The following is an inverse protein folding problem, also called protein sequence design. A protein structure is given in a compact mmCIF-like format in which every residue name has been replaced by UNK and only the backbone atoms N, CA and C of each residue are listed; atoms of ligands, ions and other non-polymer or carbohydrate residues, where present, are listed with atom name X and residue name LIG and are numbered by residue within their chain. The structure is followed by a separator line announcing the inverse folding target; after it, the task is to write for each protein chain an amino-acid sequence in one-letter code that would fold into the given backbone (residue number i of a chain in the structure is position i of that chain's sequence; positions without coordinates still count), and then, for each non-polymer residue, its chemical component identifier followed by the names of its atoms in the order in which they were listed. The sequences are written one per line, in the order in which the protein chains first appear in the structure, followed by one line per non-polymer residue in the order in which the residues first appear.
data_IF_101813746102
#
_entry.id   IF_101813746102
#
_cell.length_a   1.000
_cell.length_b   1.000
_cell.length_c   1.000
_cell.angle_alpha   90.00
_cell.angle_beta   90.00
_cell.angle_gamma   90.00
#
_symmetry.space_group_name_H-M   'P 1'
#
loop_
_entity.id
_entity.type
_entity.pdbx_description
1 polymer ?
#
# COMPACT_ATOMS: atom_id res chain seq x y z
N UNK A 1 34.63 21.09 26.02
CA UNK A 1 34.27 21.54 24.83
C UNK A 1 34.19 19.94 24.02
N UNK A 2 33.04 19.09 24.78
CA UNK A 2 32.57 18.18 23.56
C UNK A 2 31.65 18.67 22.52
N UNK A 3 32.46 18.97 21.76
CA UNK A 3 31.44 19.04 20.20
C UNK A 3 30.93 17.44 19.45
N UNK A 4 30.55 17.37 19.15
CA UNK A 4 29.56 16.11 18.10
C UNK A 4 30.37 16.24 16.82
N UNK A 5 31.66 15.41 16.83
CA UNK A 5 32.35 14.94 15.82
C UNK A 5 31.36 15.02 14.31
N UNK A 6 31.10 16.49 14.04
CA UNK A 6 30.13 16.66 12.70
C UNK A 6 30.91 15.86 11.46
N UNK A 7 30.16 14.80 10.33
CA UNK A 7 30.04 14.46 9.63
C UNK A 7 30.86 15.45 8.09
N UNK A 8 32.44 15.34 8.05
CA UNK A 8 33.17 16.17 7.09
C UNK A 8 32.45 15.94 5.70
N UNK A 9 31.53 16.53 4.47
CA UNK A 9 31.40 16.38 3.54
C UNK A 9 32.74 15.95 2.80
N UNK A 10 32.61 14.85 1.65
CA UNK A 10 33.74 14.62 0.95
C UNK A 10 34.55 16.18 -0.22
N UNK A 11 35.49 16.45 -0.14
CA UNK A 11 36.10 17.40 -1.17
C UNK A 11 35.30 17.46 -2.77
N UNK A 12 35.24 16.49 -2.89
CA UNK A 12 34.88 15.86 -4.29
C UNK A 12 33.11 15.51 -4.34
N UNK A 13 32.58 16.42 -4.92
CA UNK A 13 30.80 16.15 -5.30
C UNK A 13 30.89 14.77 -6.30
N UNK A 14 29.72 13.65 -5.55
CA UNK A 14 29.58 13.10 -6.56
C UNK A 14 29.45 13.09 -8.22
N UNK A 15 28.99 13.92 -8.14
CA UNK A 15 29.06 14.70 -10.07
C UNK A 15 30.58 14.49 -10.58
N UNK A 16 31.24 15.82 -9.77
CA UNK A 16 32.55 15.40 -10.21
C UNK A 16 33.58 14.12 -10.39
N UNK A 17 33.04 13.47 -9.25
CA UNK A 17 33.86 11.75 -8.99
C UNK A 17 32.96 10.84 -9.96
N UNK A 18 31.91 11.57 -11.17
CA UNK A 18 31.17 10.35 -11.86
C UNK A 18 31.97 10.91 -13.60
N UNK A 19 32.32 12.24 -13.33
CA UNK A 19 32.50 12.48 -14.70
C UNK A 19 34.70 12.58 -14.92
N UNK A 20 34.97 12.36 -13.36
CA UNK A 20 36.61 11.72 -13.21
C UNK A 20 36.45 10.13 -13.68
N UNK A 21 35.74 9.29 -13.23
CA UNK A 21 35.29 8.01 -13.73
C UNK A 21 35.27 7.64 -14.89
N UNK A 22 33.69 8.57 -15.90
CA UNK A 22 34.31 8.78 -17.13
C UNK A 22 35.56 8.44 -18.26
N UNK A 23 35.91 9.76 -17.81
CA UNK A 23 37.32 10.34 -18.24
C UNK A 23 38.11 8.73 -17.79
N UNK A 24 38.30 7.83 -16.86
CA UNK A 24 39.37 7.43 -16.24
C UNK A 24 38.71 6.28 -17.90
N UNK A 25 37.64 5.66 -17.64
CA UNK A 25 36.78 4.26 -18.89
C UNK A 25 37.27 4.94 -20.24
N UNK A 26 37.46 6.30 -20.54
CA UNK A 26 37.56 6.58 -21.80
C UNK A 26 39.12 6.25 -22.16
N UNK A 27 40.13 6.77 -21.21
CA UNK A 27 41.81 6.79 -21.43
C UNK A 27 42.18 5.01 -21.40
N UNK A 28 40.98 4.05 -21.28
CA UNK A 28 41.48 2.56 -20.16
C UNK A 28 42.19 2.68 -19.20
N UNK A 29 42.10 3.79 -18.35
CA UNK A 29 42.92 3.57 -16.92
C UNK A 29 42.02 2.98 -15.76
N UNK A 30 42.84 1.75 -15.09
CA UNK A 30 42.12 1.45 -13.57
C UNK A 30 41.58 2.50 -13.00
N UNK A 31 40.68 3.05 -12.49
CA UNK A 31 39.81 3.93 -11.37
C UNK A 31 40.16 3.45 -10.31
N UNK A 32 41.13 1.78 -9.98
CA UNK A 32 41.15 1.88 -8.88
C UNK A 32 42.88 1.75 -8.26
N UNK A 33 43.35 1.86 -9.69
CA UNK A 33 44.86 2.60 -10.01
C UNK A 33 45.25 4.25 -8.95
N UNK A 34 44.39 4.44 -9.69
CA UNK A 34 44.31 6.17 -9.23
C UNK A 34 43.37 6.91 -8.02
N UNK A 35 42.98 5.45 -7.32
CA UNK A 35 42.36 6.16 -5.41
C UNK A 35 41.39 6.46 -5.72
N UNK A 36 40.26 6.64 -7.09
CA UNK A 36 39.25 6.47 -6.99
C UNK A 36 38.21 5.58 -6.17
N UNK A 37 37.33 5.76 -5.44
CA UNK A 37 36.62 4.88 -4.66
C UNK A 37 35.89 3.76 -5.67
N UNK A 38 35.37 2.42 -4.79
CA UNK A 38 34.50 2.11 -5.65
C UNK A 38 33.61 2.48 -6.05
N UNK A 39 32.76 2.42 -7.50
CA UNK A 39 31.23 2.25 -7.94
C UNK A 39 30.48 1.44 -6.83
N UNK A 40 29.37 2.12 -6.47
CA UNK A 40 28.44 1.45 -5.59
C UNK A 40 27.33 0.81 -6.46
N UNK A 41 27.36 -0.53 -6.57
CA UNK A 41 26.55 -1.51 -7.23
C UNK A 41 25.05 -0.90 -6.92
N UNK A 42 23.97 -1.20 -8.42
CA UNK A 42 23.04 -0.43 -8.18
C UNK A 42 21.94 -1.96 -7.81
N UNK A 43 21.40 -1.45 -6.96
CA UNK A 43 20.58 -2.33 -6.38
C UNK A 43 19.12 -2.50 -7.75
N UNK A 44 18.60 -3.70 -8.34
CA UNK A 44 17.50 -3.81 -8.49
C UNK A 44 16.36 -3.48 -8.61
N UNK A 45 15.63 -2.30 -9.46
CA UNK A 45 14.67 -1.38 -8.81
C UNK A 45 13.47 -1.78 -8.03
N UNK A 46 12.85 -3.19 -8.06
CA UNK A 46 11.49 -3.52 -8.46
C UNK A 46 11.52 -5.08 -7.97
N UNK A 47 11.92 -5.20 -6.69
CA UNK A 47 12.09 -6.82 -5.79
C UNK A 47 10.99 -7.09 -5.45
N UNK A 48 9.78 -5.81 -4.41
CA UNK A 48 8.81 -5.97 -4.05
C UNK A 48 7.61 -5.75 -4.55
N UNK A 49 6.22 -6.75 -4.86
CA UNK A 49 5.37 -6.62 -5.28
C UNK A 49 4.41 -4.95 -4.79
N UNK A 50 3.80 -5.52 -5.84
CA UNK A 50 3.05 -3.33 -5.54
C UNK A 50 1.73 -3.46 -4.49
N UNK A 51 1.32 -2.98 -3.70
CA UNK A 51 0.44 -3.25 -2.18
C UNK A 51 -0.98 -3.32 -2.87
N UNK A 52 -1.22 -3.03 -3.92
CA UNK A 52 -2.49 -3.25 -4.43
C UNK A 52 -3.66 -2.35 -4.21
N UNK A 53 -4.39 -1.85 -5.15
CA UNK A 53 -5.49 -1.04 -4.81
C UNK A 53 -6.50 -1.42 -3.38
N UNK A 54 -6.97 -0.06 -2.74
CA UNK A 54 -8.08 -0.30 -1.73
C UNK A 54 -8.95 -0.86 -1.97
N UNK A 55 -9.96 -1.04 -3.40
CA UNK A 55 -10.97 -1.99 -3.84
C UNK A 55 -10.30 -3.25 -3.76
N UNK A 56 -8.95 -4.08 -4.23
CA UNK A 56 -8.60 -4.93 -4.48
C UNK A 56 -8.39 -5.88 -3.07
N UNK A 57 -7.85 -4.95 -2.34
CA UNK A 57 -7.59 -5.81 -0.65
C UNK A 57 -9.27 -5.68 -0.22
N UNK A 58 -9.96 -4.78 -0.25
CA UNK A 58 -11.05 -5.13 0.41
C UNK A 58 -11.98 -5.94 -0.20
N UNK A 59 -11.94 -6.53 -1.61
CA UNK A 59 -12.66 -6.90 -2.46
C UNK A 59 -13.17 -8.37 -1.48
N UNK A 60 -12.08 -9.73 -0.59
CA UNK A 60 -12.69 -10.72 0.03
C UNK A 60 -13.31 -10.18 0.93
N UNK A 61 -13.08 -9.47 2.18
CA UNK A 61 -14.19 -9.12 3.21
C UNK A 61 -15.92 -8.33 2.49
N UNK A 62 -15.45 -7.57 1.36
CA UNK A 62 -16.86 -7.41 1.20
C UNK A 62 -17.48 -9.14 0.20
N UNK A 63 -17.22 -9.46 -0.25
CA UNK A 63 -17.56 -11.24 -0.57
C UNK A 63 -18.05 -11.85 0.37
N UNK A 64 -17.26 -11.56 1.62
CA UNK A 64 -18.03 -12.55 2.57
C UNK A 64 -19.03 -12.15 3.23
N UNK A 65 -18.81 -10.39 3.30
CA UNK A 65 -20.37 -9.71 3.89
C UNK A 65 -21.51 -9.98 3.52
N UNK A 66 -21.52 -10.09 1.81
CA UNK A 66 -22.50 -10.85 0.95
C UNK A 66 -23.04 -11.92 0.74
N UNK A 67 -22.02 -12.61 1.26
CA UNK A 67 -22.12 -14.31 1.61
C UNK A 67 -23.35 -14.47 2.69
N UNK A 68 -23.09 -13.59 3.51
CA UNK A 68 -23.61 -13.41 5.45
C UNK A 68 -24.80 -12.95 5.16
N UNK A 69 -25.20 -11.57 4.07
CA UNK A 69 -26.51 -11.52 3.89
C UNK A 69 -27.43 -12.23 3.12
N UNK A 70 -26.93 -13.20 2.28
CA UNK A 70 -27.46 -14.23 1.31
C UNK A 70 -27.49 -15.20 2.56
N UNK A 71 -27.35 -15.88 3.22
CA UNK A 71 -27.48 -16.94 3.94
C UNK A 71 -28.49 -16.41 5.16
N UNK A 72 -28.66 -15.03 5.32
CA UNK A 72 -29.39 -14.29 6.42
C UNK A 72 -30.50 -13.83 5.78
N UNK A 73 -31.10 -13.98 4.56
CA UNK A 73 -31.91 -13.58 3.69
C UNK A 73 -33.59 -13.96 4.16
N UNK A 74 -33.45 -15.27 4.54
CA UNK A 74 -34.70 -15.78 4.81
C UNK A 74 -35.25 -15.32 6.03
N UNK A 75 -34.69 -14.74 6.86
CA UNK A 75 -34.64 -14.90 7.94
C UNK A 75 -35.29 -13.20 8.45
N UNK A 76 -34.61 -12.84 7.24
CA UNK A 76 -34.94 -10.65 7.47
C UNK A 76 -36.69 -10.93 6.58
N UNK A 77 -36.78 -11.72 5.47
CA UNK A 77 -37.74 -11.79 4.92
C UNK A 77 -39.01 -12.55 5.92
N UNK A 78 -39.04 -13.22 6.63
CA UNK A 78 -39.67 -13.60 7.64
C UNK A 78 -40.51 -12.35 8.37
N UNK A 79 -38.91 -11.71 8.91
CA UNK A 79 -39.15 -10.59 9.91
C UNK A 79 -40.23 -9.55 9.87
N UNK A 80 -40.11 -8.88 8.43
CA UNK A 80 -40.30 -8.08 7.34
C UNK A 80 -41.82 -8.56 7.33
N UNK A 81 -41.95 -9.49 7.04
CA UNK A 81 -43.68 -10.16 6.80
C UNK A 81 -44.40 -9.96 8.40
N UNK A 82 -43.64 -10.72 9.12
CA UNK A 82 -45.01 -10.71 10.53
C UNK A 82 -45.03 -9.21 10.94
N UNK A 83 -43.93 -8.24 10.91
CA UNK A 83 -43.89 -6.96 10.87
C UNK A 83 -45.10 -5.94 10.55
N UNK A 84 -44.82 -6.31 9.17
CA UNK A 84 -46.26 -6.32 8.45
C UNK A 84 -47.56 -6.50 8.67
N UNK A 85 -47.74 -7.83 9.37
CA UNK A 85 -48.84 -8.33 9.94
C UNK A 85 -49.21 -7.44 10.80
N UNK A 86 -48.27 -7.25 11.89
CA UNK A 86 -48.60 -6.52 13.03
C UNK A 86 -49.03 -5.33 13.01
N UNK A 87 -48.42 -4.61 11.97
CA UNK A 87 -48.85 -3.29 11.55
C UNK A 87 -50.38 -3.18 11.17
N UNK A 88 -50.64 -4.19 10.35
CA UNK A 88 -52.18 -4.29 9.76
C UNK A 88 -53.17 -4.67 10.70
N UNK A 89 -52.53 -5.88 11.66
CA UNK A 89 -53.40 -5.39 12.89
C UNK A 89 -53.98 -4.62 13.78
N UNK A 90 -52.53 -3.75 14.00
CA UNK A 90 -53.32 -2.50 14.65
C UNK A 90 -53.91 -1.24 14.26
N UNK A 91 -54.05 -1.29 13.04
CA UNK A 91 -54.99 -0.68 12.33
C UNK A 91 -56.10 -0.75 11.83
N UNK A 92 -56.50 -2.73 12.32
CA UNK A 92 -58.04 -2.89 12.68
C UNK A 92 -58.70 -2.26 13.11
N UNK A 93 -59.92 -1.42 13.04
CA UNK A 93 -60.69 -0.70 13.94
C UNK A 93 -60.67 -1.60 15.20
N UNK A 94 -61.73 -1.56 16.34
CA UNK A 94 -61.77 -2.36 17.27
C UNK A 94 -63.07 -3.01 17.51
N UNK A 95 -63.90 -2.21 17.29
CA UNK A 95 -65.32 -2.63 17.30
C UNK A 95 -65.98 -3.39 15.80
N UNK A 96 -66.59 -4.44 16.53
CA UNK A 96 -67.18 -4.95 15.08
C UNK A 96 -68.39 -3.94 15.53
N UNK A 97 -68.82 -3.67 13.98
CA UNK A 97 -69.78 -3.05 13.77
C UNK A 97 -71.33 -3.04 14.79
#
# INVERSE_FOLDING_TARGET
MWGRKRYMHPKVSLRKLADMRKNAEYLGINTESIGLPPKKEKNPPRTKPPKGAKHERNAPARKAKIQKALDEMQKTIENWRKDKLQEKEKGKPSLPF
#
